data_IF_074261814823
#
_entry.id   IF_074261814823
#
_cell.length_a   1.000
_cell.length_b   1.000
_cell.length_c   1.000
_cell.angle_alpha   90.00
_cell.angle_beta   90.00
_cell.angle_gamma   90.00
#
_symmetry.space_group_name_H-M   'P 1'
#
loop_
_entity.id
_entity.type
_entity.pdbx_description
1 polymer ?
#
# COMPACT_ATOMS: atom_id res chain seq x y z
N UNK A 1 13.01 16.70 -32.93
CA UNK A 1 13.39 16.69 -31.25
C UNK A 1 13.52 17.50 -30.29
N UNK A 2 12.46 16.93 -29.42
CA UNK A 2 11.93 17.91 -28.46
C UNK A 2 12.80 18.39 -27.35
N UNK A 3 13.36 19.98 -27.33
CA UNK A 3 13.85 20.66 -26.42
C UNK A 3 13.13 21.05 -25.09
N UNK A 4 12.32 20.29 -24.64
CA UNK A 4 11.58 20.29 -23.44
C UNK A 4 12.46 19.39 -22.33
N UNK A 5 13.61 19.57 -22.01
CA UNK A 5 14.13 18.67 -20.64
C UNK A 5 13.57 19.82 -19.46
N UNK A 6 12.99 18.93 -18.59
CA UNK A 6 12.69 19.71 -17.26
C UNK A 6 13.24 19.52 -16.18
N UNK A 7 14.17 19.07 -16.26
CA UNK A 7 15.93 19.18 -15.68
C UNK A 7 16.07 17.28 -15.27
N UNK A 8 16.99 17.08 -14.29
CA UNK A 8 17.25 15.72 -13.91
C UNK A 8 16.91 15.14 -12.47
N UNK A 9 16.29 14.38 -12.51
CA UNK A 9 15.68 13.95 -11.25
C UNK A 9 16.64 12.58 -10.59
N UNK A 10 16.84 11.96 -9.77
CA UNK A 10 17.36 11.11 -8.99
C UNK A 10 16.24 10.37 -8.23
N UNK A 11 15.88 8.99 -8.73
CA UNK A 11 14.71 8.26 -8.49
C UNK A 11 15.76 7.23 -7.33
N UNK A 12 15.59 6.86 -6.00
CA UNK A 12 16.08 6.04 -5.29
C UNK A 12 15.71 4.80 -5.05
N UNK A 13 15.60 3.28 -5.32
CA UNK A 13 15.48 2.70 -5.38
C UNK A 13 14.90 1.74 -6.43
N UNK A 14 14.57 0.98 -6.98
CA UNK A 14 13.84 0.49 -8.23
C UNK A 14 13.38 -0.65 -7.86
N UNK A 15 12.50 -0.46 -7.05
CA UNK A 15 10.91 -1.57 -6.80
C UNK A 15 9.52 -0.67 -7.47
N UNK A 16 8.61 -1.38 -7.25
CA UNK A 16 7.71 -0.78 -7.72
C UNK A 16 7.09 0.48 -7.93
N UNK A 17 7.54 0.91 -6.34
CA UNK A 17 6.58 2.62 -6.49
C UNK A 17 8.12 3.53 -7.22
N UNK A 18 9.64 3.05 -7.07
CA UNK A 18 10.55 3.74 -7.26
C UNK A 18 10.34 3.90 -9.48
N UNK A 19 10.29 2.66 -9.78
CA UNK A 19 9.73 2.32 -11.15
C UNK A 19 8.50 3.06 -12.20
N UNK A 20 7.84 2.66 -11.28
CA UNK A 20 6.48 3.61 -11.36
C UNK A 20 6.96 4.74 -11.98
N UNK A 21 6.97 6.12 -10.58
CA UNK A 21 7.61 6.96 -10.77
C UNK A 21 8.68 7.64 -11.45
N UNK A 22 9.49 6.65 -11.99
CA UNK A 22 10.38 6.99 -13.08
C UNK A 22 9.92 6.92 -14.86
N UNK A 23 8.57 5.71 -14.41
CA UNK A 23 8.30 5.93 -15.86
C UNK A 23 7.17 6.76 -16.33
N UNK A 24 6.34 7.75 -15.18
CA UNK A 24 5.88 8.75 -15.47
C UNK A 24 6.62 9.86 -15.48
N UNK A 25 7.81 9.82 -14.63
CA UNK A 25 8.61 11.01 -15.06
C UNK A 25 9.24 11.45 -16.36
N UNK A 26 9.37 10.17 -17.04
CA UNK A 26 10.05 10.23 -18.33
C UNK A 26 9.05 10.56 -19.27
N UNK A 27 7.82 10.14 -19.07
CA UNK A 27 6.70 10.72 -19.68
C UNK A 27 6.62 11.80 -19.94
N UNK A 28 6.55 12.91 -19.02
CA UNK A 28 6.28 14.00 -18.87
C UNK A 28 7.49 14.79 -18.92
N UNK A 29 8.95 14.31 -19.42
CA UNK A 29 9.78 15.26 -20.30
C UNK A 29 11.49 15.27 -19.36
N UNK A 30 11.47 14.37 -17.76
CA UNK A 30 12.44 14.51 -17.55
C UNK A 30 13.63 13.79 -17.39
N UNK A 31 14.70 14.05 -17.51
CA UNK A 31 15.82 13.19 -17.37
C UNK A 31 15.96 12.82 -16.31
N UNK A 32 15.22 11.05 -16.23
CA UNK A 32 15.04 10.15 -15.00
C UNK A 32 16.40 9.04 -15.03
N UNK A 33 17.46 9.21 -13.82
CA UNK A 33 18.32 8.56 -13.08
C UNK A 33 17.79 7.66 -12.07
N UNK A 34 18.17 6.61 -12.14
CA UNK A 34 17.49 5.59 -10.82
C UNK A 34 18.88 4.83 -10.23
N UNK A 35 19.05 5.35 -8.74
CA UNK A 35 19.90 4.43 -8.33
C UNK A 35 19.38 3.67 -7.45
N UNK A 36 19.78 2.05 -7.94
CA UNK A 36 19.59 1.01 -7.05
C UNK A 36 20.49 -0.10 -6.24
N UNK A 37 20.77 -0.54 -5.03
CA UNK A 37 21.74 -1.29 -4.53
C UNK A 37 21.87 -2.68 -5.22
N UNK A 38 20.56 -3.49 -5.37
CA UNK A 38 20.67 -5.12 -5.39
C UNK A 38 20.52 -5.29 -7.03
N UNK A 39 20.52 -5.92 -7.27
CA UNK A 39 19.82 -6.59 -8.45
C UNK A 39 18.28 -6.91 -8.83
N UNK A 40 17.52 -6.19 -8.28
CA UNK A 40 15.95 -6.60 -8.60
C UNK A 40 15.44 -7.27 -7.48
N UNK A 41 15.94 -8.79 -7.87
CA UNK A 41 15.64 -9.97 -7.23
C UNK A 41 15.22 -10.22 -6.14
N UNK A 42 15.78 -9.07 -5.29
CA UNK A 42 16.15 -9.56 -3.25
C UNK A 42 15.08 -8.06 -3.26
N UNK A 43 13.76 -7.65 -3.29
CA UNK A 43 13.31 -6.46 -2.82
C UNK A 43 11.76 -7.17 -3.01
N UNK A 44 10.88 -6.12 -1.49
CA UNK A 44 9.63 -6.09 -1.19
C UNK A 44 8.99 -6.29 -2.76
N UNK A 45 8.99 -5.92 -4.20
CA UNK A 45 8.50 -6.06 -4.98
C UNK A 45 8.14 -7.17 -5.90
N UNK A 46 9.23 -7.94 -5.42
CA UNK A 46 9.68 -8.73 -6.59
C UNK A 46 8.87 -10.25 -6.08
N UNK A 47 8.73 -10.09 -4.28
CA UNK A 47 8.12 -11.84 -3.85
C UNK A 47 6.42 -11.53 -2.92
N UNK A 48 6.10 -10.55 -3.86
CA UNK A 48 4.59 -9.88 -3.36
C UNK A 48 3.59 -10.99 -4.14
N UNK A 49 2.20 -10.61 -3.82
CA UNK A 49 1.67 -11.33 -4.50
C UNK A 49 1.11 -11.09 -5.90
N UNK A 50 1.26 -9.58 -6.26
CA UNK A 50 0.25 -9.03 -7.53
C UNK A 50 -0.82 -8.48 -7.11
N UNK A 51 -1.41 -8.16 -6.10
CA UNK A 51 -2.84 -7.96 -5.89
C UNK A 51 -2.94 -6.34 -5.87
N UNK A 52 -3.85 -5.91 -6.66
CA UNK A 52 -4.34 -4.70 -6.69
C UNK A 52 -5.24 -4.43 -5.74
N UNK A 53 -5.11 -3.37 -4.80
CA UNK A 53 -6.23 -4.11 -3.77
C UNK A 53 -7.41 -2.68 -3.51
N UNK A 54 -8.26 -2.15 -3.67
CA UNK A 54 -9.13 -0.91 -3.61
C UNK A 54 -9.72 -1.05 -2.17
N UNK A 55 -10.10 -2.58 -1.84
CA UNK A 55 -10.89 -2.91 -0.66
C UNK A 55 -9.99 -2.22 0.61
N UNK A 56 -8.94 -2.32 0.82
CA UNK A 56 -7.69 -2.23 1.51
C UNK A 56 -7.60 -0.39 2.05
N UNK A 57 -8.99 -0.23 2.51
CA UNK A 57 -8.85 1.54 2.48
C UNK A 57 -9.32 1.68 4.26
N UNK A 58 -8.60 0.80 4.92
CA UNK A 58 -8.31 1.18 6.36
C UNK A 58 -7.38 1.41 6.76
N UNK A 59 -6.76 2.62 7.26
CA UNK A 59 -5.62 2.93 7.40
C UNK A 59 -4.68 1.75 8.66
N UNK A 60 -3.59 2.07 8.13
CA UNK A 60 -2.74 1.40 9.35
C UNK A 60 -2.92 1.94 10.98
N UNK A 61 -2.99 2.92 11.43
CA UNK A 61 -3.70 3.16 12.46
C UNK A 61 -4.49 3.08 12.75
N UNK A 62 -5.18 1.59 12.84
CA UNK A 62 -6.79 1.41 13.35
C UNK A 62 -7.05 0.99 14.87
N UNK A 63 -8.32 1.02 15.06
CA UNK A 63 -8.76 0.41 16.02
C UNK A 63 -8.28 -1.82 16.38
N UNK A 64 -7.58 -1.74 17.66
CA UNK A 64 -7.19 -3.08 17.84
C UNK A 64 -6.17 -3.30 17.38
N UNK A 65 -5.31 -2.34 16.08
CA UNK A 65 -4.24 -2.99 15.60
C UNK A 65 -3.21 -2.48 16.83
N UNK A 66 -3.27 -2.07 17.78
CA UNK A 66 -2.74 -1.31 19.01
C UNK A 66 -2.49 -2.37 19.93
N UNK A 67 -3.53 -3.41 20.23
CA UNK A 67 -3.40 -4.48 20.87
C UNK A 67 -2.55 -5.63 20.70
N UNK A 68 -2.96 -5.79 19.02
CA UNK A 68 -2.41 -6.73 18.36
C UNK A 68 -0.86 -6.20 18.15
N UNK A 69 -0.80 -5.24 18.04
CA UNK A 69 0.67 -4.97 18.19
C UNK A 69 1.65 -4.68 18.97
N UNK A 70 0.74 -4.77 20.56
CA UNK A 70 1.44 -5.26 21.88
C UNK A 70 1.94 -6.73 21.64
N UNK A 71 0.68 -7.70 21.26
CA UNK A 71 0.70 -9.41 21.40
C UNK A 71 2.24 -9.26 20.13
N UNK A 72 2.44 -8.92 19.22
CA UNK A 72 3.18 -9.19 17.98
C UNK A 72 4.10 -8.47 18.52
N UNK A 73 4.54 -7.81 19.49
CA UNK A 73 6.46 -6.95 20.43
C UNK A 73 6.52 -8.34 20.89
N UNK A 74 5.97 -9.03 21.38
CA UNK A 74 6.38 -10.62 22.06
C UNK A 74 6.86 -11.61 21.33
N UNK A 75 6.59 -11.44 20.10
CA UNK A 75 6.78 -12.82 18.85
C UNK A 75 7.48 -12.31 18.16
N UNK A 76 8.85 -12.64 17.84
CA UNK A 76 9.71 -11.94 17.54
C UNK A 76 9.52 -12.96 16.06
N UNK A 77 8.76 -13.60 15.38
CA UNK A 77 8.39 -13.84 14.45
C UNK A 77 7.33 -13.34 13.47
N UNK A 78 6.85 -12.44 14.40
CA UNK A 78 5.38 -11.37 14.09
C UNK A 78 5.95 -10.81 12.87
N UNK A 79 4.75 -10.75 11.77
CA UNK A 79 4.58 -9.97 10.58
C UNK A 79 4.92 -8.20 10.93
N UNK A 80 4.98 -8.30 12.48
CA UNK A 80 5.00 -6.36 12.59
C UNK A 80 5.84 -6.57 14.35
N UNK A 81 7.25 -6.58 13.81
CA UNK A 81 7.88 -6.47 14.94
C UNK A 81 8.79 -5.32 15.38
N UNK A 82 8.05 -4.57 16.64
CA UNK A 82 8.50 -3.16 16.75
C UNK A 82 9.65 -3.77 17.93
N UNK A 83 10.93 -3.12 18.25
CA UNK A 83 12.09 -3.42 19.16
C UNK A 83 11.63 -2.50 20.36
N UNK A 84 11.54 -3.26 21.24
CA UNK A 84 11.25 -2.29 22.38
C UNK A 84 12.62 -1.18 22.90
N UNK A 85 12.53 -0.11 22.71
CA UNK A 85 13.90 0.93 22.75
C UNK A 85 13.26 2.53 23.62
N UNK A 86 14.39 2.53 24.16
CA UNK A 86 14.10 3.82 25.16
C UNK A 86 14.14 5.36 24.53
N UNK A 87 14.12 4.90 22.85
CA UNK A 87 14.16 6.29 22.15
C UNK A 87 13.18 6.82 22.10
N UNK A 88 13.31 7.94 22.23
CA UNK A 88 12.28 9.65 22.25
C UNK A 88 11.52 9.67 20.91
N UNK A 89 12.22 9.34 19.99
CA UNK A 89 11.78 9.34 18.76
C UNK A 89 10.99 8.34 18.41
N UNK A 90 11.07 6.91 18.90
CA UNK A 90 10.04 6.02 18.55
C UNK A 90 8.85 6.35 19.79
N UNK A 91 9.08 6.22 21.14
CA UNK A 91 8.26 6.89 21.97
C UNK A 91 7.23 7.81 21.32
N UNK A 92 7.73 8.89 21.09
CA UNK A 92 6.75 9.82 20.20
C UNK A 92 5.83 9.51 19.21
N UNK A 93 6.70 9.02 18.15
CA UNK A 93 5.68 8.54 16.96
C UNK A 93 4.79 7.38 17.13
N UNK A 94 4.84 6.27 18.44
CA UNK A 94 4.40 5.81 19.31
C UNK A 94 2.89 6.20 19.75
N UNK A 95 3.02 7.22 20.54
CA UNK A 95 1.80 8.09 20.81
C UNK A 95 1.40 8.68 19.94
N UNK A 96 1.82 9.27 18.88
CA UNK A 96 0.74 9.69 17.50
C UNK A 96 0.39 8.68 16.87
N UNK A 97 0.94 7.20 16.75
CA UNK A 97 0.22 6.39 16.73
C UNK A 97 -0.88 5.86 16.67
N UNK A 98 -0.70 5.72 18.45
CA UNK A 98 -1.90 5.63 19.30
C UNK A 98 -3.10 6.75 19.38
N UNK A 99 -2.64 8.32 19.34
CA UNK A 99 -3.94 8.86 19.15
C UNK A 99 -4.51 8.83 17.88
N UNK A 100 -4.13 8.44 16.75
CA UNK A 100 -4.67 7.96 15.51
C UNK A 100 -5.37 6.56 15.38
N UNK A 101 -5.20 5.80 16.29
CA UNK A 101 -5.31 4.14 16.02
C UNK A 101 -7.17 3.83 16.57
N UNK A 102 -7.97 4.83 16.42
CA UNK A 102 -8.90 4.93 16.60
C UNK A 102 -10.52 5.29 15.65
N UNK A 103 -11.64 4.91 15.52
CA UNK A 103 -12.73 4.97 14.60
C UNK A 103 -12.69 6.01 13.95
N UNK A 104 -12.71 7.46 14.31
CA UNK A 104 -12.93 8.31 13.48
C UNK A 104 -11.60 8.75 12.90
N UNK A 105 -10.51 8.00 12.80
CA UNK A 105 -9.43 8.55 12.15
C UNK A 105 -9.71 7.70 11.20
N UNK A 106 -10.03 6.66 10.59
CA UNK A 106 -10.54 5.13 10.38
C UNK A 106 -11.56 6.42 9.10
N UNK A 107 -12.39 6.66 9.18
CA UNK A 107 -14.03 7.15 8.80
C UNK A 107 -13.34 8.65 8.26
N UNK A 108 -12.62 9.26 8.65
CA UNK A 108 -12.16 10.48 8.08
C UNK A 108 -11.06 10.23 6.77
N UNK A 109 -10.25 9.07 6.57
CA UNK A 109 -9.27 8.71 5.56
C UNK A 109 -9.90 7.57 5.04
N UNK A 110 -10.98 6.99 5.55
CA UNK A 110 -10.85 5.47 4.21
C UNK A 110 -11.33 5.86 2.84
N UNK A 111 -12.02 6.95 3.00
CA UNK A 111 -12.79 7.74 1.56
C UNK A 111 -11.16 8.07 0.58
N UNK A 112 -10.95 8.80 0.73
CA UNK A 112 -9.36 8.91 0.53
C UNK A 112 -8.32 8.11 -0.11
N UNK A 113 -8.15 7.16 1.08
CA UNK A 113 -7.26 5.58 0.52
C UNK A 113 -8.09 5.20 -0.60
N UNK A 114 -9.33 5.00 0.06
CA UNK A 114 -9.86 4.19 -1.49
C UNK A 114 -9.78 4.79 -2.35
N UNK A 115 -10.12 6.39 -2.78
CA UNK A 115 -9.84 6.70 -3.81
C UNK A 115 -8.31 6.78 -4.34
N UNK A 116 -7.58 6.81 -3.63
CA UNK A 116 -5.70 6.60 -4.04
C UNK A 116 -5.77 4.84 -4.88
N UNK A 117 -6.41 3.90 -4.44
CA UNK A 117 -6.52 2.37 -4.53
C UNK A 117 -6.84 2.65 -6.05
N UNK A 118 -8.53 3.36 -5.87
CA UNK A 118 -8.69 2.88 -7.36
C UNK A 118 -8.08 3.38 -8.49
N UNK A 119 -7.73 5.09 -8.39
CA UNK A 119 -6.83 5.42 -9.20
C UNK A 119 -5.63 4.73 -9.98
N UNK A 120 -4.92 3.97 -8.58
CA UNK A 120 -3.96 2.90 -8.95
C UNK A 120 -4.01 2.28 -9.43
N UNK A 121 -5.43 1.23 -9.88
CA UNK A 121 -5.52 0.01 -10.22
C UNK A 121 -6.37 0.86 -11.35
N UNK A 122 -6.63 1.81 -12.17
CA UNK A 122 -6.95 2.37 -13.28
C UNK A 122 -5.67 2.81 -14.03
N UNK A 123 -4.88 3.03 -13.53
CA UNK A 123 -3.30 3.29 -13.93
C UNK A 123 -2.60 1.55 -14.39
N UNK A 124 -3.24 0.71 -13.29
CA UNK A 124 -2.70 -0.23 -13.82
C UNK A 124 -3.52 -1.25 -15.14
N UNK A 125 -4.80 -0.54 -15.27
CA UNK A 125 -5.54 -0.79 -16.44
C UNK A 125 -4.66 -0.12 -17.85
N UNK A 126 -4.87 0.88 -17.96
CA UNK A 126 -4.21 2.18 -18.65
C UNK A 126 -2.67 1.49 -18.97
N UNK A 127 -1.83 0.95 -18.14
CA UNK A 127 -0.14 0.39 -18.68
C UNK A 127 -0.80 -1.30 -19.52
N UNK A 128 -1.63 -1.97 -19.05
CA UNK A 128 -1.99 -3.34 -19.99
C UNK A 128 -2.26 -3.02 -21.14
N UNK A 129 -2.56 -1.61 -21.38
CA UNK A 129 -3.15 -1.07 -23.05
C UNK A 129 -1.87 -0.95 -23.95
N UNK A 130 -0.53 -1.00 -22.70
CA UNK A 130 0.71 -0.34 -23.79
C UNK A 130 1.19 -1.48 -23.84
N UNK A 131 2.11 -1.30 -25.26
CA UNK A 131 2.71 -2.16 -26.48
C UNK A 131 3.88 -2.56 -25.59
N UNK A 132 4.41 -1.70 -25.07
CA UNK A 132 5.27 -2.26 -23.80
C UNK A 132 5.66 -2.89 -22.57
N UNK A 133 4.43 -3.22 -22.05
CA UNK A 133 4.36 -3.73 -21.00
C UNK A 133 3.78 -5.54 -21.19
N UNK A 134 4.38 -6.40 -20.44
CA UNK A 134 3.64 -7.56 -20.88
C UNK A 134 3.65 -8.12 -19.77
N UNK A 135 2.58 -8.29 -19.15
CA UNK A 135 2.52 -8.70 -17.90
C UNK A 135 0.56 -8.79 -17.57
N UNK A 136 0.46 -10.12 -16.79
CA UNK A 136 -1.05 -10.46 -16.67
C UNK A 136 -2.24 -9.50 -15.48
N UNK A 137 -3.50 -9.34 -16.16
CA UNK A 137 -3.59 -8.64 -15.56
C UNK A 137 -5.59 -9.17 -15.70
N UNK A 138 -5.77 -9.49 -14.24
CA UNK A 138 -7.26 -9.91 -13.88
C UNK A 138 -7.92 -9.81 -12.78
N UNK A 139 -9.22 -9.08 -13.64
CA UNK A 139 -10.27 -8.27 -12.79
C UNK A 139 -11.33 -9.43 -12.52
N UNK A 140 -11.06 -10.46 -11.37
CA UNK A 140 -12.03 -11.58 -11.02
C UNK A 140 -12.14 -11.49 -9.45
N UNK A 141 -11.69 -10.40 -8.54
CA UNK A 141 -11.35 -9.85 -7.20
C UNK A 141 -10.89 -10.90 -6.07
N UNK A 142 -11.05 -10.82 -4.89
CA UNK A 142 -10.57 -11.51 -4.20
C UNK A 142 -11.66 -12.41 -3.30
N UNK A 143 -11.33 -13.86 -3.03
CA UNK A 143 -11.98 -14.75 -1.95
C UNK A 143 -11.36 -14.25 -0.49
N UNK A 144 -12.44 -13.64 0.04
CA UNK A 144 -11.92 -14.32 1.82
C UNK A 144 -12.78 -15.34 2.23
N UNK A 145 -11.60 -16.37 2.74
CA UNK A 145 -12.16 -17.33 3.81
C UNK A 145 -12.14 -17.42 5.06
N UNK A 146 -12.63 -17.78 6.01
CA UNK A 146 -12.39 -17.84 7.53
C UNK A 146 -12.82 -18.70 8.59
N UNK A 147 -12.58 -19.09 9.21
CA UNK A 147 -12.55 -20.49 10.06
C UNK A 147 -13.53 -20.39 11.21
N UNK A 148 -13.57 -18.62 11.98
CA UNK A 148 -14.18 -18.58 13.38
C UNK A 148 -15.65 -18.16 12.39
N UNK A 149 -16.50 -18.15 13.54
CA UNK A 149 -17.88 -16.81 13.48
C UNK A 149 -17.65 -15.41 14.11
N UNK A 150 -15.98 -14.88 14.76
CA UNK A 150 -16.01 -13.76 14.86
C UNK A 150 -14.98 -12.96 13.66
N UNK A 151 -14.65 -14.06 12.97
CA UNK A 151 -13.55 -13.01 11.73
C UNK A 151 -14.70 -13.54 10.46
N UNK A 152 -15.89 -14.42 10.65
CA UNK A 152 -16.82 -14.13 9.69
C UNK A 152 -17.79 -12.80 9.74
N UNK A 153 -17.67 -12.33 11.27
CA UNK A 153 -18.37 -10.97 10.87
C UNK A 153 -17.74 -9.83 10.77
N UNK A 154 -16.40 -10.01 11.17
CA UNK A 154 -15.30 -8.72 10.92
C UNK A 154 -14.86 -8.64 9.59
N UNK A 155 -15.14 -9.55 8.25
CA UNK A 155 -15.50 -9.41 6.73
C UNK A 155 -16.37 -8.96 6.32
N UNK A 156 -17.55 -9.74 7.48
CA UNK A 156 -18.78 -9.22 6.20
C UNK A 156 -18.98 -7.86 6.89
N UNK A 157 -18.65 -7.01 8.09
CA UNK A 157 -18.54 -5.64 8.17
C UNK A 157 -17.79 -5.18 7.29
N UNK A 158 -15.95 -5.59 7.12
CA UNK A 158 -15.56 -4.86 6.17
C UNK A 158 -16.13 -4.92 4.88
N UNK A 159 -16.51 -5.80 4.27
CA UNK A 159 -17.47 -5.54 3.15
C UNK A 159 -18.94 -4.61 2.99
N UNK A 160 -19.28 -4.42 4.12
CA UNK A 160 -20.72 -3.71 4.30
C UNK A 160 -20.07 -2.01 3.62
N UNK A 161 -19.07 -1.99 4.90
CA UNK A 161 -18.47 -0.68 4.76
C UNK A 161 -17.23 -0.50 3.02
N UNK A 162 -17.11 -1.54 2.65
CA UNK A 162 -16.42 -1.16 1.17
C UNK A 162 -17.47 -0.76 0.23
N UNK A 163 -19.15 -1.57 0.32
CA UNK A 163 -19.69 -0.82 0.00
C UNK A 163 -20.44 0.65 0.18
N UNK A 164 -20.32 0.45 1.04
CA UNK A 164 -20.91 1.74 1.85
C UNK A 164 -19.62 3.31 1.02
N UNK A 165 -18.45 3.25 0.51
CA UNK A 165 -17.33 3.34 0.30
C UNK A 165 -17.95 3.24 -1.77
N UNK A 166 -18.40 2.68 -1.72
CA UNK A 166 -19.24 2.94 -3.32
C UNK A 166 -18.08 1.68 -3.89
N UNK A 167 -17.31 0.60 -3.38
CA UNK A 167 -16.73 -0.60 -3.89
C UNK A 167 -17.66 -1.84 -4.20
N UNK A 168 -17.36 -2.35 -5.19
CA UNK A 168 -18.29 -3.47 -5.85
C UNK A 168 -17.22 -4.56 -4.93
N UNK A 169 -18.01 -5.20 -3.90
CA UNK A 169 -17.60 -6.34 -3.30
C UNK A 169 -19.09 -7.49 -2.71
#
# INVERSE_FOLDING_TARGET
MKENNRGTVVVIGAGIAGLASAYYLVRDGWDVKILEKNTLDNNCSYGNAGMIVPSHFTPLAAPGIVAQGIKWMFNSKSPFYVRPSLNPRLINWGLKFLKHANRAHVEQHASAIRDLNLYSSRLYDELAQEDNFDFELKQNGILMMYKSKEMQHEEIELAHRAQDLGLDV
#
